data_IF_255202359782
#
_entry.id   IF_255202359782
#
_cell.length_a   1.000
_cell.length_b   1.000
_cell.length_c   1.000
_cell.angle_alpha   90.00
_cell.angle_beta   90.00
_cell.angle_gamma   90.00
#
_symmetry.space_group_name_H-M   'P 1'
#
loop_
_entity.id
_entity.type
_entity.pdbx_description
1 polymer ?
#
# COMPACT_ATOMS: atom_id res chain seq x y z
N UNK A 1 7.36 13.16 8.40
CA UNK A 1 6.91 11.70 9.34
C UNK A 1 8.69 11.35 9.95
N UNK A 2 9.24 11.12 9.72
CA UNK A 2 10.67 10.60 10.61
C UNK A 2 10.93 11.12 11.66
N UNK A 3 10.69 12.49 11.99
CA UNK A 3 10.94 13.48 12.61
C UNK A 3 9.91 13.63 14.03
N UNK A 4 8.61 13.01 13.39
CA UNK A 4 7.61 12.62 14.32
C UNK A 4 7.52 11.52 15.08
N UNK A 5 7.76 10.64 14.65
CA UNK A 5 7.61 9.31 14.61
C UNK A 5 8.73 8.21 14.52
N UNK A 6 8.73 7.41 15.60
CA UNK A 6 9.45 6.42 15.57
C UNK A 6 9.13 5.10 15.20
N UNK A 7 10.05 4.30 14.07
CA UNK A 7 9.23 2.92 13.87
C UNK A 7 8.60 1.98 14.92
N UNK A 8 7.31 1.80 14.67
CA UNK A 8 6.65 0.65 15.27
C UNK A 8 7.33 -1.07 15.93
N UNK A 9 7.42 -1.34 17.21
CA UNK A 9 8.12 -2.76 17.41
C UNK A 9 7.21 -3.82 17.50
N UNK A 10 5.45 -3.63 17.10
CA UNK A 10 5.10 -4.47 17.14
C UNK A 10 4.85 -5.10 15.85
N UNK A 11 5.79 -5.24 14.44
CA UNK A 11 5.80 -6.34 13.52
C UNK A 11 4.27 -5.79 12.24
N UNK A 12 4.74 -6.35 11.69
CA UNK A 12 3.52 -6.46 10.69
C UNK A 12 2.64 -7.34 11.25
N UNK A 13 0.95 -6.62 10.99
CA UNK A 13 0.15 -7.66 11.76
C UNK A 13 -1.01 -7.80 10.31
N UNK A 14 -1.65 -9.17 10.78
CA UNK A 14 -3.22 -9.30 10.27
C UNK A 14 -4.54 -9.28 10.97
N UNK A 15 -5.23 -8.67 10.88
CA UNK A 15 -6.71 -8.92 12.06
C UNK A 15 -7.74 -9.62 11.23
N UNK A 16 -8.34 -10.23 11.82
CA UNK A 16 -9.38 -11.30 11.05
C UNK A 16 -10.87 -10.47 11.74
N UNK A 17 -11.74 -9.86 10.79
CA UNK A 17 -12.99 -9.41 10.78
C UNK A 17 -13.98 -10.36 10.73
N UNK A 18 -15.09 -9.75 10.83
CA UNK A 18 -16.71 -10.37 10.28
C UNK A 18 -16.46 -10.40 8.61
N UNK A 19 -15.81 -10.04 8.08
CA UNK A 19 -15.83 -10.08 6.55
C UNK A 19 -14.55 -10.36 5.79
N UNK A 20 -13.40 -9.91 6.19
CA UNK A 20 -12.05 -10.09 5.62
C UNK A 20 -11.07 -10.61 6.72
N UNK A 21 -10.00 -11.05 6.38
CA UNK A 21 -8.47 -10.62 7.08
C UNK A 21 -7.93 -9.47 6.31
N UNK A 22 -7.84 -8.81 7.66
CA UNK A 22 -7.29 -7.20 6.83
C UNK A 22 -5.80 -6.79 7.51
N UNK A 23 -4.86 -6.70 6.80
CA UNK A 23 -3.13 -6.12 6.71
C UNK A 23 -3.49 -4.61 6.42
N UNK A 24 -2.94 -4.08 7.22
CA UNK A 24 -3.04 -2.28 7.57
C UNK A 24 -0.99 -2.22 7.48
N UNK A 25 -1.41 -0.95 6.88
CA UNK A 25 0.33 -0.74 6.48
C UNK A 25 0.36 0.97 6.33
N UNK A 26 0.98 1.97 7.22
CA UNK A 26 0.12 2.94 7.57
C UNK A 26 1.53 4.36 6.86
N UNK A 27 1.07 4.70 6.04
CA UNK A 27 1.52 5.82 5.07
C UNK A 27 2.62 5.40 4.57
N UNK A 28 4.21 6.06 5.23
CA UNK A 28 5.56 5.71 4.45
C UNK A 28 5.52 3.90 4.06
N UNK A 29 4.76 3.10 4.94
CA UNK A 29 5.17 1.43 5.00
C UNK A 29 4.06 1.21 3.57
N UNK A 30 3.67 2.35 2.65
CA UNK A 30 3.52 1.62 1.29
C UNK A 30 4.06 1.58 0.46
N UNK A 31 5.38 2.44 0.31
CA UNK A 31 6.33 1.70 -0.53
C UNK A 31 7.46 0.69 -0.50
N UNK A 32 7.01 -0.34 0.54
CA UNK A 32 7.78 -1.40 0.82
C UNK A 32 7.26 -2.41 0.56
N UNK A 33 7.15 -3.42 -1.00
CA UNK A 33 6.63 -4.29 -1.27
C UNK A 33 6.85 -5.94 -0.01
N UNK A 34 8.02 -5.74 0.76
CA UNK A 34 7.89 -6.21 2.02
C UNK A 34 6.62 -6.32 2.87
N UNK A 35 6.65 -5.11 3.25
CA UNK A 35 5.10 -5.09 4.11
C UNK A 35 4.12 -5.63 3.66
N UNK A 36 3.53 -5.69 2.23
CA UNK A 36 2.45 -6.38 1.64
C UNK A 36 2.83 -7.64 1.43
N UNK A 37 3.79 -8.05 1.14
CA UNK A 37 4.21 -9.52 0.99
C UNK A 37 4.11 -10.39 2.38
N UNK A 38 4.89 -9.49 3.32
CA UNK A 38 4.67 -10.30 5.31
C UNK A 38 2.69 -10.27 5.18
N UNK A 39 2.37 -9.44 5.06
CA UNK A 39 1.14 -9.45 5.45
C UNK A 39 0.30 -10.57 4.65
N UNK A 40 0.46 -10.37 3.59
CA UNK A 40 -0.17 -11.77 2.50
C UNK A 40 -0.05 -12.87 2.91
N UNK A 41 1.11 -13.16 2.85
CA UNK A 41 1.83 -14.94 3.71
C UNK A 41 1.35 -14.53 5.20
N UNK A 42 0.97 -13.87 5.96
CA UNK A 42 0.02 -14.07 7.12
C UNK A 42 -1.78 -14.25 6.65
N UNK A 43 -2.07 -14.39 5.63
CA UNK A 43 -3.31 -14.76 5.02
C UNK A 43 -4.05 -13.37 4.75
N UNK A 44 -3.93 -12.07 4.93
CA UNK A 44 -4.83 -11.14 4.27
C UNK A 44 -4.97 -11.20 3.58
N UNK A 45 -6.27 -11.40 2.87
CA UNK A 45 -7.21 -10.94 2.21
C UNK A 45 -7.46 -9.65 1.21
N UNK A 46 -7.19 -8.16 2.08
CA UNK A 46 -7.20 -7.00 1.87
C UNK A 46 -6.07 -6.75 2.85
N UNK A 47 -5.57 -5.06 1.68
CA UNK A 47 -4.67 -4.62 2.03
C UNK A 47 -5.46 -3.18 2.06
N UNK A 48 -5.05 -2.61 3.54
CA UNK A 48 -5.39 -0.88 3.79
C UNK A 48 -4.47 -0.35 3.75
N UNK A 49 -4.36 1.25 3.45
CA UNK A 49 -2.84 2.25 3.60
C UNK A 49 -3.57 3.19 3.64
N UNK A 50 -3.87 3.55 4.70
CA UNK A 50 -4.52 4.99 5.51
C UNK A 50 -3.49 6.35 4.99
N UNK A 51 -3.09 7.10 4.55
CA UNK A 51 -1.81 7.87 4.34
C UNK A 51 -2.15 9.53 4.23
N UNK A 52 -1.57 10.27 4.26
CA UNK A 52 -1.14 11.63 3.90
C UNK A 52 0.11 12.14 3.45
N UNK A 53 -0.11 12.00 1.75
CA UNK A 53 1.14 12.06 1.08
C UNK A 53 0.66 13.21 -0.06
N UNK A 54 1.54 13.98 -0.32
CA UNK A 54 1.67 15.05 -1.35
C UNK A 54 2.27 15.47 -2.11
N UNK A 55 2.61 17.15 -2.56
CA UNK A 55 3.43 17.21 -3.51
C UNK A 55 4.76 17.56 -2.27
N UNK A 56 6.23 17.22 -3.06
CA UNK A 56 7.00 17.47 -2.07
C UNK A 56 7.44 19.20 -2.05
N UNK A 57 7.24 20.14 -0.69
CA UNK A 57 7.09 20.97 -0.83
C UNK A 57 8.80 21.90 -1.71
N UNK A 58 10.22 21.32 -1.56
CA UNK A 58 11.48 21.64 -2.56
C UNK A 58 11.38 21.38 -3.50
N UNK A 59 10.31 20.67 -4.38
CA UNK A 59 10.35 20.28 -5.66
C UNK A 59 9.32 20.54 -6.51
N UNK A 60 9.39 22.17 -6.71
CA UNK A 60 8.05 22.30 -7.54
C UNK A 60 7.74 21.98 -8.89
N UNK A 61 7.89 20.52 -9.26
CA UNK A 61 7.74 19.87 -10.13
C UNK A 61 7.46 18.76 -10.78
N UNK A 62 7.36 18.08 -9.49
CA UNK A 62 7.34 16.87 -9.11
C UNK A 62 6.20 15.84 -8.03
N UNK A 63 5.27 15.51 -9.69
CA UNK A 63 4.01 14.63 -8.81
C UNK A 63 4.32 13.18 -8.56
N UNK A 64 4.68 13.04 -7.56
CA UNK A 64 4.34 11.63 -7.25
C UNK A 64 3.42 10.40 -6.99
N UNK A 65 2.35 11.51 -7.52
CA UNK A 65 0.63 10.86 -7.41
C UNK A 65 1.02 9.41 -7.99
N UNK A 66 1.36 9.23 -8.84
CA UNK A 66 1.49 7.95 -10.09
C UNK A 66 2.40 7.31 -9.91
N UNK A 67 3.65 7.55 -9.40
CA UNK A 67 4.46 6.71 -8.63
C UNK A 67 4.03 5.73 -7.18
N UNK A 68 3.34 6.76 -7.12
CA UNK A 68 2.37 6.08 -5.40
C UNK A 68 1.76 4.95 -5.96
N UNK A 69 0.32 5.80 -6.86
CA UNK A 69 -0.71 4.89 -7.21
C UNK A 69 0.27 3.09 -8.04
N UNK A 70 1.08 3.09 -8.92
CA UNK A 70 2.00 2.47 -9.47
C UNK A 70 2.95 1.92 -8.12
N UNK A 71 3.01 1.75 -7.44
CA UNK A 71 4.03 0.70 -6.13
C UNK A 71 2.58 -0.03 -5.20
N UNK A 72 1.38 0.96 -5.18
CA UNK A 72 0.37 0.07 -4.74
C UNK A 72 -0.39 -1.03 -5.64
N UNK A 73 -0.60 -0.23 -6.54
CA UNK A 73 -1.43 -1.51 -7.76
C UNK A 73 0.06 -2.64 -8.02
N UNK A 74 1.44 -2.61 -7.45
CA UNK A 74 2.18 -3.30 -7.92
C UNK A 74 1.74 -4.50 -6.49
N UNK A 75 1.64 -3.83 -5.36
CA UNK A 75 1.28 -4.93 -4.01
C UNK A 75 0.63 -5.38 -4.57
N UNK A 76 -1.04 -4.94 -4.93
CA UNK A 76 -1.85 -5.34 -5.48
C UNK A 76 -1.67 -7.12 -6.14
N UNK A 77 -1.61 -6.58 -7.39
CA UNK A 77 -0.74 -7.36 -8.48
C UNK A 77 -0.18 -8.86 -7.76
N UNK A 78 1.15 -8.19 -7.22
CA UNK A 78 2.23 -9.42 -6.79
C UNK A 78 1.59 -9.65 -5.83
N UNK A 79 0.52 -9.62 -4.78
CA UNK A 79 0.26 -10.41 -4.10
C UNK A 79 -1.50 -11.22 -3.99
N UNK A 80 -1.73 -10.80 -5.71
CA UNK A 80 -3.62 -11.15 -5.60
C UNK A 80 -4.60 -10.73 -4.29
N UNK A 81 -4.08 -9.87 -4.34
CA UNK A 81 -5.46 -9.24 -3.07
C UNK A 81 -5.33 -7.85 -3.20
N UNK A 82 -6.96 -7.42 -3.19
CA UNK A 82 -7.46 -5.88 -2.99
C UNK A 82 -6.37 -5.28 -2.11
N UNK A 83 -6.37 -3.67 -2.69
CA UNK A 83 -6.17 -3.26 -1.89
C UNK A 83 -6.67 -1.70 -1.95
N UNK A 84 -6.97 -1.16 -0.91
CA UNK A 84 -7.47 0.13 -0.81
C UNK A 84 -6.54 1.12 -0.03
N UNK A 85 -6.56 1.96 -0.65
CA UNK A 85 -5.40 3.22 -0.28
C UNK A 85 -6.48 4.86 -0.08
N UNK A 86 -6.14 4.97 1.17
CA UNK A 86 -6.97 6.82 1.27
C UNK A 86 -6.09 7.55 1.92
N UNK A 87 -6.34 8.54 0.76
CA UNK A 87 -4.93 9.94 0.99
C UNK A 87 -5.43 11.04 1.21
N UNK A 88 -4.94 11.78 1.84
CA UNK A 88 -5.69 13.53 2.30
C UNK A 88 -5.96 14.30 1.01
N UNK A 89 -6.40 14.69 1.44
CA UNK A 89 -6.70 16.33 0.04
C UNK A 89 -6.74 17.75 1.15
N UNK A 90 -6.20 19.02 0.03
CA UNK A 90 -6.17 19.93 0.09
C UNK A 90 -4.43 20.35 0.64
N UNK A 91 -4.92 21.65 1.06
CA UNK A 91 -3.44 22.68 1.22
C UNK A 91 -3.19 22.55 2.94
N UNK A 92 -2.19 22.24 3.66
CA UNK A 92 -2.02 22.93 5.19
C UNK A 92 -0.96 23.79 4.81
N UNK A 93 -0.96 24.69 5.36
CA UNK A 93 -0.58 26.33 5.63
C UNK A 93 0.68 26.12 6.85
N UNK A 94 1.53 25.71 7.20
CA UNK A 94 2.43 25.80 8.08
C UNK A 94 2.97 27.34 8.43
N UNK A 95 4.17 27.57 9.11
CA UNK A 95 4.73 28.98 8.93
C UNK A 95 5.73 29.22 8.02
N UNK A 96 6.20 28.24 7.59
CA UNK A 96 7.19 28.46 6.71
C UNK A 96 7.14 27.52 5.94
N UNK A 97 6.42 26.20 5.56
CA UNK A 97 6.04 25.71 4.64
C UNK A 97 4.80 25.02 4.09
N UNK A 98 4.42 25.06 3.36
CA UNK A 98 2.82 24.63 2.77
C UNK A 98 2.56 23.36 2.41
N UNK A 99 2.25 22.46 2.70
CA UNK A 99 2.16 21.08 2.33
C UNK A 99 0.76 21.01 1.90
N UNK A 100 0.68 20.66 0.41
CA UNK A 100 -0.56 20.12 -0.62
C UNK A 100 -0.49 18.87 -1.08
N UNK A 101 -1.57 18.10 -0.79
CA UNK A 101 -2.14 16.81 -0.74
C UNK A 101 -2.74 16.35 -1.78
N UNK A 102 -2.36 15.79 -2.86
CA UNK A 102 -2.96 15.60 -3.93
C UNK A 102 -4.52 14.25 -4.08
N UNK A 103 -4.83 13.86 -2.47
CA UNK A 103 -6.24 12.53 -2.60
C UNK A 103 -5.73 11.77 -3.61
N UNK A 104 -6.32 10.98 -4.54
CA UNK A 104 -6.61 10.38 -5.55
C UNK A 104 -6.76 9.04 -5.01
N UNK A 105 -7.18 9.20 -3.68
CA UNK A 105 -7.60 7.72 -2.69
C UNK A 105 -8.14 6.59 -3.99
N UNK A 106 -8.00 5.84 -3.84
CA UNK A 106 -8.24 4.42 -4.58
C UNK A 106 -8.40 3.12 -4.56
N UNK A 107 -9.53 2.16 -4.96
CA UNK A 107 -9.49 0.87 -4.83
C UNK A 107 -9.00 0.19 -5.89
N UNK A 108 -8.53 -1.36 -5.57
CA UNK A 108 -8.57 -1.92 -6.72
C UNK A 108 -8.57 -3.33 -6.17
N UNK A 109 -9.04 -4.34 -7.86
CA UNK A 109 -9.13 -5.78 -7.53
C UNK A 109 -8.06 -6.37 -7.36
N UNK A 110 -8.06 -8.04 -7.10
CA UNK A 110 -7.28 -8.89 -7.17
C UNK A 110 -6.14 -8.81 -7.84
N UNK A 111 -6.17 -8.37 -9.06
CA UNK A 111 -5.08 -8.25 -10.20
C UNK A 111 -4.37 -6.87 -10.48
N UNK A 112 -4.87 -6.11 -9.62
CA UNK A 112 -4.16 -4.44 -9.26
C UNK A 112 -5.08 -3.47 -10.49
N UNK A 113 -5.89 -3.86 -10.96
CA UNK A 113 -6.51 -2.82 -11.83
C UNK A 113 -7.80 -2.03 -10.41
N UNK A 114 -7.73 -0.75 -11.10
CA UNK A 114 -8.60 0.54 -10.07
C UNK A 114 -9.88 0.17 -10.76
N UNK A 115 -10.57 -0.20 -9.15
CA UNK A 115 -12.02 -0.20 -9.61
C UNK A 115 -13.00 0.95 -9.43
N UNK A 116 -11.95 1.39 -8.33
CA UNK A 116 -13.15 3.05 -7.81
C UNK A 116 -11.36 4.47 -7.34
N UNK A 117 -11.79 5.13 -7.93
CA UNK A 117 -10.40 5.96 -7.76
C UNK A 117 -11.19 7.78 -7.91
N UNK A 118 -10.78 8.04 -6.63
CA UNK A 118 -10.96 9.80 -5.96
C UNK A 118 -10.74 10.52 -6.51
N UNK A 119 -11.10 11.89 -7.01
CA UNK A 119 -10.34 13.46 -7.50
C UNK A 119 -9.65 13.76 -6.50
N UNK A 120 -8.58 15.15 -6.75
CA UNK A 120 -7.45 15.68 -5.97
C UNK A 120 -8.08 16.80 -5.00
N UNK A 121 -9.21 17.08 -4.94
CA UNK A 121 -9.54 18.41 -4.54
C UNK A 121 -11.15 18.15 -3.78
N UNK A 122 -11.93 16.95 -4.11
CA UNK A 122 -12.91 16.91 -3.24
C UNK A 122 -13.00 16.17 -1.87
N UNK A 123 -13.50 16.13 -0.98
CA UNK A 123 -13.88 15.24 0.01
C UNK A 123 -15.03 14.13 -0.66
N UNK A 124 -14.49 12.81 -1.11
CA UNK A 124 -15.51 11.99 -1.64
C UNK A 124 -15.15 10.67 -0.40
N UNK A 125 -16.36 9.65 -1.01
CA UNK A 125 -16.36 8.20 -0.11
C UNK A 125 -16.34 7.51 -1.74
N UNK A 126 -15.14 6.99 -1.52
CA UNK A 126 -15.17 5.53 -2.85
C UNK A 126 -15.60 4.17 -2.09
N UNK A 127 -16.56 3.38 -3.12
CA UNK A 127 -17.23 2.01 -2.69
C UNK A 127 -17.15 1.48 -3.70
N UNK A 128 -16.14 0.24 -3.32
CA UNK A 128 -15.59 -0.65 -4.53
C UNK A 128 -16.21 -1.77 -4.22
N UNK A 129 -16.76 -3.27 -4.89
CA UNK A 129 -16.93 -4.65 -4.64
C UNK A 129 -16.00 -5.29 -5.31
N UNK A 130 -14.99 -6.23 -4.50
CA UNK A 130 -13.71 -7.24 -4.24
C UNK A 130 -14.83 -8.42 -4.18
N UNK A 131 -14.28 -9.30 -5.32
CA UNK A 131 -14.89 -11.09 -4.72
C UNK A 131 -13.34 -11.79 -4.02
N UNK A 132 -13.39 -11.93 -2.76
CA UNK A 132 -12.21 -12.64 -2.56
C UNK A 132 -12.21 -14.20 -2.75
N UNK A 133 -12.95 -14.89 -2.84
CA UNK A 133 -13.24 -16.16 -3.59
C UNK A 133 -12.52 -15.94 -4.83
N UNK A 134 -12.24 -15.37 -5.75
CA UNK A 134 -11.92 -15.46 -6.96
C UNK A 134 -10.27 -14.92 -7.00
N UNK A 135 -10.19 -14.04 -6.07
CA UNK A 135 -8.40 -13.61 -5.01
C UNK A 135 -7.91 -15.08 -4.87
N UNK A 136 -8.91 -15.68 -3.89
CA UNK A 136 -8.19 -16.96 -3.37
C UNK A 136 -7.86 -17.98 -4.13
N UNK A 137 -8.94 -18.36 -5.45
CA UNK A 137 -9.10 -19.04 -6.44
C UNK A 137 -7.83 -18.93 -7.26
N UNK A 138 -7.67 -17.39 -7.85
CA UNK A 138 -6.17 -17.20 -8.73
C UNK A 138 -5.06 -17.25 -8.32
N UNK A 139 -4.94 -17.23 -6.63
CA UNK A 139 -3.62 -17.65 -5.91
C UNK A 139 -3.54 -18.84 -6.24
N UNK A 140 -4.41 -19.90 -5.98
CA UNK A 140 -4.55 -21.39 -5.29
C UNK A 140 -3.76 -21.89 -6.88
N UNK A 141 -4.43 -21.65 -7.92
CA UNK A 141 -4.03 -21.83 -9.55
C UNK A 141 -2.78 -21.41 -9.93
N UNK A 142 -2.40 -20.03 -9.44
CA UNK A 142 -1.69 -19.17 -10.57
C UNK A 142 -0.10 -19.70 -10.17
N UNK A 143 0.25 -20.16 -8.40
CA UNK A 143 1.14 -20.59 -7.44
C UNK A 143 2.34 -19.16 -7.43
N UNK A 144 2.19 -18.54 -7.13
CA UNK A 144 3.19 -17.16 -7.23
C UNK A 144 3.86 -17.57 -5.50
N UNK A 145 3.12 -17.90 -5.05
CA UNK A 145 2.92 -18.24 -3.48
C UNK A 145 3.93 -19.60 -3.28
N UNK A 146 3.43 -20.83 -3.66
CA UNK A 146 4.02 -21.70 -4.14
C UNK A 146 5.60 -22.08 -4.93
N UNK A 147 5.61 -21.15 -5.90
CA UNK A 147 6.69 -21.15 -6.53
C UNK A 147 8.02 -20.16 -5.88
N UNK A 148 7.72 -19.40 -4.45
CA UNK A 148 8.66 -18.98 -3.94
C UNK A 148 10.11 -19.23 -4.04
N UNK A 149 11.15 -18.97 -4.40
CA UNK A 149 12.78 -19.51 -3.81
C UNK A 149 13.19 -18.74 -2.67
N UNK A 150 12.40 -18.97 -1.43
CA UNK A 150 12.63 -18.41 -0.24
C UNK A 150 14.47 -18.79 0.29
N UNK A 151 15.11 -19.90 -0.60
CA UNK A 151 16.34 -19.85 -0.05
C UNK A 151 17.15 -19.10 -0.63
N UNK A 152 16.55 -18.31 -1.39
CA UNK A 152 17.54 -17.09 -2.27
C UNK A 152 16.97 -15.54 -1.73
N UNK A 153 15.95 -15.41 -0.23
CA UNK A 153 15.93 -14.13 -0.62
C UNK A 153 16.56 -13.46 1.09
N UNK A 154 17.84 -14.28 1.38
CA UNK A 154 18.38 -13.70 2.94
C UNK A 154 18.48 -12.32 2.39
N UNK A 155 18.88 -11.99 1.70
CA UNK A 155 19.91 -10.59 0.82
C UNK A 155 18.59 -9.40 1.67
N UNK A 156 17.49 -9.76 1.21
CA UNK A 156 16.03 -8.53 1.95
C UNK A 156 15.89 -8.46 3.36
N UNK A 157 17.04 -9.02 4.46
CA UNK A 157 17.40 -9.01 5.70
C UNK A 157 18.45 -8.08 5.57
N UNK A 158 19.32 -7.44 4.82
CA UNK A 158 20.57 -6.47 4.69
C UNK A 158 19.93 -5.26 4.11
N UNK A 159 20.52 -4.42 4.61
CA UNK A 159 20.28 -2.73 4.57
C UNK A 159 20.16 -2.63 2.57
N UNK A 160 21.30 -3.24 2.45
CA UNK A 160 22.09 -2.92 0.92
C UNK A 160 22.45 -4.06 -0.07
N UNK A 161 22.28 -5.17 0.87
CA UNK A 161 22.84 -6.30 -0.08
C UNK A 161 24.22 -6.48 0.35
N UNK A 162 24.80 -5.50 0.81
CA UNK A 162 26.56 -5.42 0.94
C UNK A 162 26.80 -7.09 1.47
N UNK A 163 28.10 -8.04 0.88
CA UNK A 163 28.67 -8.81 1.48
C UNK A 163 29.25 -8.33 2.80
N UNK A 164 28.75 -8.71 3.98
CA UNK A 164 29.77 -8.29 5.32
C UNK A 164 30.60 -9.66 5.58
#
# INVERSE_FOLDING_TARGET
>A
EKFYFNPGDTGFKVWDTAYAKIGIGICWDQWFPEVARIMALKGAEVLLYPTAIGGEPEDDGFDSSDMWQRAMIGHSAANQIPVVASNRIGTEQGEEISNYFYGRSFITNHVGDKIAEAGREKEEVLIGKVNLDEAENLRNVWGVFRDRRTDLYSDLLKLDGSEN
#
